data_IF_943090599906
#
_entry.id   IF_943090599906
#
_cell.length_a   1.000
_cell.length_b   1.000
_cell.length_c   1.000
_cell.angle_alpha   90.00
_cell.angle_beta   90.00
_cell.angle_gamma   90.00
#
_symmetry.space_group_name_H-M   'P 1'
#
loop_
_entity.id
_entity.type
_entity.pdbx_description
1 polymer ?
#
# COMPACT_ATOMS: atom_id res chain seq x y z
N UNK A 1 -56.14 -7.43 24.81
CA UNK A 1 -55.39 -7.25 25.81
C UNK A 1 -53.66 -7.88 25.23
N UNK A 2 -52.74 -6.70 24.76
CA UNK A 2 -51.92 -6.90 24.31
C UNK A 2 -50.59 -7.62 24.59
N UNK A 3 -50.52 -9.47 23.65
CA UNK A 3 -49.03 -9.01 23.42
C UNK A 3 -47.97 -9.65 24.52
N UNK A 4 -46.82 -10.71 24.43
CA UNK A 4 -45.79 -10.67 23.07
C UNK A 4 -45.35 -11.77 23.33
N UNK A 5 -44.97 -12.31 22.25
CA UNK A 5 -43.64 -13.63 21.58
C UNK A 5 -42.89 -13.45 21.71
N UNK A 6 -41.32 -14.17 22.90
CA UNK A 6 -40.27 -13.68 22.19
C UNK A 6 -39.71 -13.88 21.01
N UNK A 7 -39.32 -12.75 20.33
CA UNK A 7 -38.58 -13.02 18.76
C UNK A 7 -37.13 -13.96 19.49
N UNK A 8 -36.83 -14.53 18.55
CA UNK A 8 -35.40 -15.46 18.61
C UNK A 8 -34.86 -14.34 17.86
N UNK A 9 -34.12 -13.99 17.96
CA UNK A 9 -32.89 -12.87 17.35
C UNK A 9 -32.01 -13.25 16.66
N UNK A 10 -31.63 -14.45 15.87
CA UNK A 10 -29.88 -15.33 15.65
C UNK A 10 -29.07 -13.41 15.70
N UNK A 11 -28.26 -13.63 16.74
CA UNK A 11 -26.96 -12.85 16.79
C UNK A 11 -25.54 -13.41 16.15
N UNK A 12 -25.71 -12.23 14.96
CA UNK A 12 -24.85 -12.59 13.98
C UNK A 12 -23.69 -12.11 14.37
N UNK A 13 -22.55 -13.19 14.80
CA UNK A 13 -21.19 -12.91 14.81
C UNK A 13 -20.26 -12.66 14.32
N UNK A 14 -20.57 -11.20 13.89
CA UNK A 14 -19.73 -10.59 12.94
C UNK A 14 -18.27 -10.67 13.83
N UNK A 15 -17.37 -11.65 13.38
CA UNK A 15 -16.02 -11.73 13.70
C UNK A 15 -15.31 -10.08 12.64
N UNK A 16 -15.50 -9.61 13.40
CA UNK A 16 -14.22 -8.42 13.03
C UNK A 16 -12.98 -8.85 13.27
N UNK A 17 -11.82 -9.18 12.25
CA UNK A 17 -10.65 -9.46 12.06
C UNK A 17 -10.49 -7.79 12.52
N UNK A 18 -10.30 -7.52 14.06
CA UNK A 18 -9.03 -6.37 13.87
C UNK A 18 -7.81 -6.77 13.76
N UNK A 19 -7.28 -6.23 12.30
CA UNK A 19 -6.05 -6.48 12.04
C UNK A 19 -4.76 -4.89 12.95
N UNK A 20 -4.59 -5.95 13.77
CA UNK A 20 -3.91 -4.80 14.62
C UNK A 20 -2.35 -4.51 13.72
N UNK A 21 -2.31 -3.34 13.26
CA UNK A 21 -1.44 -2.93 12.46
C UNK A 21 0.02 -2.95 12.92
N UNK A 22 0.62 -4.07 13.66
CA UNK A 22 1.85 -3.90 14.06
C UNK A 22 2.89 -3.87 12.59
N UNK A 23 3.20 -2.75 12.97
CA UNK A 23 4.42 -2.72 11.79
C UNK A 23 4.91 -3.98 11.71
N UNK A 24 4.42 -4.53 10.29
CA UNK A 24 4.78 -6.03 10.12
C UNK A 24 6.45 -6.04 9.78
N UNK A 25 6.65 -6.62 11.28
CA UNK A 25 8.17 -7.14 11.25
C UNK A 25 8.25 -8.67 10.30
N UNK A 26 9.44 -8.55 9.50
CA UNK A 26 9.88 -9.52 8.49
C UNK A 26 9.46 -10.75 8.80
N UNK A 27 10.23 -10.89 10.34
CA UNK A 27 9.98 -12.18 11.21
C UNK A 27 8.65 -12.63 10.98
N UNK A 28 7.46 -13.10 10.32
CA UNK A 28 6.16 -13.47 10.02
C UNK A 28 6.85 -14.70 10.54
N UNK A 29 6.34 -15.25 11.59
CA UNK A 29 7.03 -16.99 11.95
C UNK A 29 6.70 -17.95 10.77
N UNK A 30 6.82 -18.75 10.03
CA UNK A 30 7.01 -19.78 8.95
C UNK A 30 7.13 -19.22 7.84
N UNK A 31 7.52 -18.05 7.55
CA UNK A 31 7.60 -17.63 5.59
C UNK A 31 9.36 -17.97 5.73
N UNK A 32 9.18 -19.46 4.43
CA UNK A 32 10.43 -19.95 4.57
C UNK A 32 11.25 -19.26 3.18
N UNK A 33 10.27 -17.76 2.44
CA UNK A 33 10.57 -17.69 1.11
C UNK A 33 12.03 -16.83 1.66
N UNK A 34 13.00 -16.75 0.83
CA UNK A 34 14.02 -15.64 0.43
C UNK A 34 13.47 -14.54 -0.01
N UNK A 35 14.16 -13.33 0.10
CA UNK A 35 13.63 -12.28 -0.57
C UNK A 35 14.71 -11.73 -1.03
N UNK A 36 15.49 -10.82 -1.79
CA UNK A 36 15.89 -10.06 -2.38
C UNK A 36 15.32 -8.43 -2.99
N UNK A 37 15.63 -7.27 -2.73
CA UNK A 37 15.30 -5.85 -3.66
C UNK A 37 15.28 -6.13 -4.64
N UNK A 38 14.34 -6.18 -5.43
CA UNK A 38 14.13 -5.87 -6.80
C UNK A 38 14.48 -4.10 -7.10
N UNK A 39 15.31 -3.61 -8.28
CA UNK A 39 15.39 -2.05 -8.00
C UNK A 39 13.98 -2.21 -8.91
N UNK A 40 13.40 -0.77 -8.55
CA UNK A 40 12.13 -0.68 -9.75
C UNK A 40 13.02 0.46 -10.99
N UNK A 41 12.83 0.06 -12.21
CA UNK A 41 13.46 0.52 -13.07
C UNK A 41 12.90 2.04 -13.31
N UNK A 42 11.50 2.64 -13.03
CA UNK A 42 10.73 3.93 -13.86
C UNK A 42 9.29 3.57 -12.98
N UNK A 43 8.82 5.00 -12.75
CA UNK A 43 7.46 5.15 -11.79
C UNK A 43 7.20 6.18 -12.66
N UNK A 44 5.78 5.92 -12.85
CA UNK A 44 4.83 6.81 -13.56
C UNK A 44 3.42 6.89 -12.88
N UNK A 45 2.42 8.23 -12.84
CA UNK A 45 1.41 8.57 -12.60
C UNK A 45 0.45 9.39 -13.45
N UNK A 46 -0.62 9.48 -13.92
CA UNK A 46 -1.67 10.99 -14.47
C UNK A 46 -1.85 11.55 -13.36
N UNK A 47 -1.83 11.36 -12.29
CA UNK A 47 -2.20 11.90 -11.42
C UNK A 47 -0.56 12.52 -9.86
N UNK A 48 -0.24 13.70 -10.60
CA UNK A 48 0.76 14.65 -10.04
C UNK A 48 0.61 14.65 -8.75
N UNK A 49 2.05 15.06 -8.13
CA UNK A 49 1.76 15.36 -6.78
C UNK A 49 1.32 16.89 -6.21
N UNK A 50 0.37 16.84 -5.50
CA UNK A 50 -0.29 18.02 -5.37
C UNK A 50 -0.11 18.99 -4.23
N UNK A 51 1.09 18.41 -3.67
CA UNK A 51 1.67 19.41 -2.60
C UNK A 51 3.21 19.60 -3.00
N UNK A 52 3.29 21.02 -3.58
CA UNK A 52 4.98 21.10 -3.88
C UNK A 52 5.38 19.86 -4.81
N UNK A 53 4.97 19.28 -5.95
CA UNK A 53 5.30 18.36 -6.90
C UNK A 53 6.36 18.77 -7.81
N UNK A 54 6.73 19.91 -7.84
CA UNK A 54 7.81 20.39 -8.47
C UNK A 54 9.41 19.97 -7.34
N UNK A 55 9.33 19.91 -6.20
CA UNK A 55 10.03 19.27 -5.52
C UNK A 55 10.49 18.02 -4.98
N UNK A 56 8.83 17.57 -4.23
CA UNK A 56 8.64 16.42 -4.49
C UNK A 56 7.94 15.40 -5.44
N UNK A 57 8.80 15.15 -6.24
CA UNK A 57 8.42 14.83 -7.44
C UNK A 57 7.92 12.80 -7.04
N UNK A 58 7.62 12.20 -8.15
CA UNK A 58 7.30 10.57 -7.66
C UNK A 58 8.71 9.79 -8.14
N UNK A 59 9.60 10.14 -8.22
CA UNK A 59 10.87 9.64 -8.61
C UNK A 59 11.43 9.63 -6.86
N UNK A 60 11.24 10.16 -6.47
CA UNK A 60 11.68 9.83 -4.75
C UNK A 60 10.66 8.73 -4.13
N UNK A 61 9.81 8.68 -4.97
CA UNK A 61 8.85 6.86 -4.21
C UNK A 61 10.00 5.71 -4.72
N UNK A 62 11.28 5.73 -5.30
CA UNK A 62 11.97 4.84 -5.70
C UNK A 62 14.07 5.05 -5.83
N UNK A 63 13.92 5.75 -4.49
CA UNK A 63 15.36 6.80 -4.40
C UNK A 63 16.10 6.38 -3.34
N UNK A 64 15.13 5.17 -2.86
CA UNK A 64 16.06 4.39 -1.16
C UNK A 64 16.13 5.29 0.35
N UNK A 65 15.30 6.28 -0.36
CA UNK A 65 15.77 7.60 1.11
C UNK A 65 14.00 7.66 1.64
N UNK A 66 14.19 6.87 2.66
CA UNK A 66 12.78 7.66 3.68
C UNK A 66 12.90 9.03 3.88
N UNK A 67 11.62 9.78 3.67
CA UNK A 67 11.84 11.07 4.51
C UNK A 67 11.81 10.90 5.61
N UNK A 68 11.68 12.07 6.46
CA UNK A 68 11.22 12.45 7.82
C UNK A 68 10.04 12.72 8.15
N UNK A 69 9.87 12.15 9.59
CA UNK A 69 8.48 11.81 10.15
C UNK A 69 7.86 13.38 10.65
N UNK A 70 6.31 13.62 10.66
CA UNK A 70 6.13 14.86 11.19
C UNK A 70 6.28 16.15 10.11
N UNK A 71 6.91 16.14 9.40
CA UNK A 71 6.85 17.02 8.07
C UNK A 71 6.32 16.93 7.07
N UNK A 72 5.52 17.25 6.79
CA UNK A 72 4.37 16.83 5.04
C UNK A 72 5.42 17.24 4.40
N UNK A 73 6.12 18.34 4.02
CA UNK A 73 7.03 19.02 3.11
C UNK A 73 8.36 18.14 2.84
N UNK A 74 8.74 16.97 3.10
CA UNK A 74 9.64 16.14 2.85
C UNK A 74 9.13 14.55 2.17
N UNK A 75 7.58 14.51 2.01
CA UNK A 75 7.08 13.44 1.73
C UNK A 75 6.51 13.94 0.15
N UNK A 76 6.41 12.99 -0.37
CA UNK A 76 5.36 13.13 -1.98
C UNK A 76 3.96 12.99 -1.73
N UNK A 77 3.34 13.46 -2.30
CA UNK A 77 1.96 14.08 -1.19
C UNK A 77 1.14 14.19 -2.24
N UNK A 78 -0.03 13.75 -1.97
CA UNK A 78 -1.40 13.83 -2.73
C UNK A 78 -2.48 13.60 -1.85
N UNK A 79 -3.18 15.34 -1.86
CA UNK A 79 -4.56 16.08 -0.95
C UNK A 79 -5.41 15.82 -1.07
N UNK A 80 -6.24 15.23 -0.61
CA UNK A 80 -7.74 14.26 -1.86
C UNK A 80 -8.12 14.19 -2.67
N UNK A 81 -6.61 13.49 -3.29
CA UNK A 81 -6.76 12.91 -4.65
C UNK A 81 -6.38 10.91 -4.34
N UNK A 82 -7.08 10.30 -5.10
CA UNK A 82 -6.39 9.08 -5.39
C UNK A 82 -5.67 8.61 -6.35
N UNK A 83 -4.49 8.76 -6.08
CA UNK A 83 -3.37 8.50 -7.55
C UNK A 83 -3.46 7.25 -8.05
N UNK A 84 -3.22 6.77 -9.43
CA UNK A 84 -2.44 5.53 -9.82
C UNK A 84 -1.27 5.56 -10.30
N UNK A 85 -0.22 4.43 -9.45
CA UNK A 85 0.84 4.57 -10.16
C UNK A 85 1.25 3.34 -10.88
N UNK A 86 1.99 3.50 -11.86
CA UNK A 86 2.51 2.38 -12.41
C UNK A 86 4.09 2.04 -12.45
N UNK A 87 4.72 0.82 -12.06
CA UNK A 87 6.15 0.74 -11.46
C UNK A 87 6.61 -0.02 -12.74
N UNK A 88 7.12 0.07 -12.89
CA UNK A 88 8.10 -0.43 -14.49
C UNK A 88 9.28 -0.93 -13.15
N UNK A 89 9.72 -2.78 -13.45
CA UNK A 89 10.64 -3.16 -13.14
C UNK A 89 11.83 -3.65 -13.76
N UNK A 90 11.69 -3.30 -15.21
CA UNK A 90 12.40 -3.20 -16.35
C UNK A 90 12.46 -4.34 -16.99
N UNK A 91 12.12 -5.14 -16.43
CA UNK A 91 11.77 -7.44 -17.02
C UNK A 91 10.82 -7.72 -16.29
N UNK A 92 10.66 -9.05 -16.39
CA UNK A 92 9.74 -9.99 -15.59
C UNK A 92 10.37 -10.29 -14.82
N UNK A 93 9.71 -10.10 -12.96
CA UNK A 93 10.35 -10.68 -12.01
C UNK A 93 9.09 -11.45 -11.37
N UNK A 94 9.44 -12.81 -10.45
CA UNK A 94 8.86 -12.87 -9.06
C UNK A 94 8.70 -12.17 -8.33
N UNK A 95 7.62 -11.18 -8.00
CA UNK A 95 7.76 -10.74 -7.02
C UNK A 95 6.26 -11.44 -5.88
N UNK A 96 7.23 -11.53 -4.67
CA UNK A 96 6.69 -12.00 -3.27
C UNK A 96 5.85 -11.02 -2.24
N UNK A 97 6.62 -10.07 -2.77
CA UNK A 97 6.34 -8.35 -1.36
C UNK A 97 6.24 -7.31 -1.79
N UNK A 98 5.32 -6.11 -1.61
CA UNK A 98 5.32 -5.07 -1.96
C UNK A 98 5.19 -4.22 -0.80
N UNK A 99 6.36 -3.65 -0.77
CA UNK A 99 6.06 -2.16 0.53
C UNK A 99 5.99 -0.86 0.38
N UNK A 100 5.09 -0.16 0.77
CA UNK A 100 4.86 1.07 0.64
C UNK A 100 5.02 1.82 2.12
N UNK A 101 6.12 2.45 1.98
CA UNK A 101 6.44 3.42 3.16
C UNK A 101 5.08 4.74 3.14
N UNK A 102 4.37 4.74 4.06
CA UNK A 102 3.63 5.77 4.20
C UNK A 102 3.62 6.66 5.52
N UNK A 103 2.99 7.62 5.73
CA UNK A 103 2.73 8.53 6.71
C UNK A 103 1.09 8.74 6.46
N UNK A 104 0.17 8.70 7.50
CA UNK A 104 -0.97 8.85 8.35
C UNK A 104 -1.02 10.29 8.66
N UNK A 105 -2.02 11.14 8.58
CA UNK A 105 -2.04 12.80 8.98
C UNK A 105 -3.13 12.66 9.65
N UNK A 106 -4.49 12.90 9.33
CA UNK A 106 -5.89 13.28 9.98
C UNK A 106 -6.25 12.03 10.76
N UNK A 107 -5.79 10.71 10.20
CA UNK A 107 -6.23 10.04 11.13
C UNK A 107 -5.31 8.68 11.63
N UNK A 108 -4.83 7.29 11.80
CA UNK A 108 -4.30 6.53 11.96
C UNK A 108 -4.52 5.27 10.57
N UNK A 109 -6.04 5.33 10.15
CA UNK A 109 -6.28 4.37 9.11
C UNK A 109 -6.34 5.08 8.16
N UNK A 110 -5.38 6.41 7.92
CA UNK A 110 -5.65 7.08 6.52
C UNK A 110 -5.69 6.14 5.53
N UNK A 111 -4.75 5.34 5.07
CA UNK A 111 -4.47 4.30 3.78
C UNK A 111 -5.26 3.31 3.98
N UNK A 112 -6.60 3.67 3.44
CA UNK A 112 -7.71 2.87 3.75
C UNK A 112 -7.27 1.85 2.79
N UNK A 113 -6.69 1.34 1.80
CA UNK A 113 -6.98 0.14 0.78
C UNK A 113 -5.79 0.58 -0.24
N UNK A 114 -5.15 -0.15 -0.55
CA UNK A 114 -4.49 -0.54 -2.36
C UNK A 114 -5.00 -1.40 -3.20
N UNK A 115 -4.88 -1.07 -4.37
CA UNK A 115 -5.39 -2.08 -5.20
C UNK A 115 -4.09 -2.68 -5.87
N UNK A 116 -3.82 -3.64 -6.26
CA UNK A 116 -2.33 -4.53 -6.87
C UNK A 116 -3.30 -5.08 -8.13
N UNK A 117 -2.77 -4.42 -9.06
CA UNK A 117 -3.00 -4.94 -10.40
C UNK A 117 -1.61 -5.42 -11.29
N UNK A 118 -1.40 -5.88 -12.66
CA UNK A 118 -0.18 -6.72 -13.00
C UNK A 118 -0.17 -6.52 -14.53
N UNK A 119 0.90 -6.31 -14.73
CA UNK A 119 1.23 -6.62 -16.22
C UNK A 119 2.51 -7.24 -16.46
N UNK A 120 2.67 -7.55 -17.76
CA UNK A 120 3.68 -7.98 -18.84
C UNK A 120 4.02 -6.94 -19.82
N UNK A 121 2.97 -6.28 -20.27
CA UNK A 121 2.93 -5.65 -21.03
C UNK A 121 3.18 -3.87 -20.80
N UNK A 122 2.72 -3.46 -19.81
CA UNK A 122 2.23 -2.24 -19.30
C UNK A 122 0.88 -1.49 -20.08
N UNK A 123 0.20 -2.83 -20.89
CA UNK A 123 -0.57 -2.14 -22.07
C UNK A 123 -1.81 -2.90 -21.20
N UNK A 124 -1.93 -4.07 -20.95
CA UNK A 124 -3.32 -4.36 -20.53
C UNK A 124 -3.13 -4.93 -18.73
N UNK A 125 -3.76 -4.26 -17.84
CA UNK A 125 -3.47 -4.50 -16.19
C UNK A 125 -4.66 -5.95 -15.72
N UNK A 126 -4.14 -6.74 -15.36
CA UNK A 126 -4.68 -7.41 -15.19
C UNK A 126 -5.43 -7.81 -13.11
N UNK A 127 -6.54 -6.83 -13.02
CA UNK A 127 -6.87 -7.37 -11.54
C UNK A 127 -6.20 -8.35 -10.51
N UNK A 128 -5.43 -8.01 -9.81
CA UNK A 128 -4.43 -9.23 -8.79
C UNK A 128 -5.37 -9.27 -7.50
N UNK A 129 -5.09 -8.09 -6.59
CA UNK A 129 -5.88 -7.95 -5.59
C UNK A 129 -6.41 -6.73 -4.75
N UNK A 130 -6.72 -6.25 -3.56
CA UNK A 130 -7.06 -5.32 -3.07
C UNK A 130 -7.15 -5.79 -1.37
N UNK A 131 -5.58 -4.92 -0.77
CA UNK A 131 -5.43 -4.98 0.81
C UNK A 131 -5.84 -3.49 1.24
N UNK A 132 -6.13 -4.15 2.29
CA UNK A 132 -7.11 -3.07 3.33
C UNK A 132 -6.31 -3.02 4.79
N UNK A 133 -6.63 -2.43 5.68
CA UNK A 133 -6.43 -2.69 7.17
C UNK A 133 -4.72 -1.82 7.61
N UNK A 134 -4.45 -0.88 6.88
CA UNK A 134 -3.19 -0.20 7.34
C UNK A 134 -3.31 0.48 8.54
N UNK A 135 -2.78 0.58 9.58
CA UNK A 135 -2.49 1.35 10.93
C UNK A 135 -1.40 1.92 11.34
N UNK A 136 -1.37 3.28 11.49
CA UNK A 136 -0.14 3.05 11.29
C UNK A 136 -0.39 4.92 12.60
N UNK A 137 0.90 5.24 13.51
CA UNK A 137 0.52 6.40 13.96
C UNK A 137 0.70 7.80 13.46
N UNK A 138 -0.16 8.46 13.82
CA UNK A 138 -0.41 9.69 12.34
C UNK A 138 0.91 10.87 12.96
N UNK A 139 0.99 11.44 11.60
CA UNK A 139 2.61 11.94 11.59
C UNK A 139 3.91 10.99 11.93
N UNK A 140 3.65 9.57 11.94
CA UNK A 140 5.12 9.04 11.95
C UNK A 140 5.05 7.86 10.61
N UNK A 141 6.28 7.68 10.10
CA UNK A 141 6.56 6.35 8.59
C UNK A 141 6.20 5.59 9.18
N UNK A 142 5.60 4.33 8.38
CA UNK A 142 5.84 3.50 8.81
C UNK A 142 5.27 2.72 6.98
N UNK A 143 5.32 1.26 7.20
CA UNK A 143 5.77 0.63 6.26
C UNK A 143 4.18 -0.20 6.06
N UNK A 144 3.63 -0.18 5.07
CA UNK A 144 2.89 -1.06 4.36
C UNK A 144 3.19 -2.09 3.66
N UNK A 145 2.73 -3.45 4.05
CA UNK A 145 3.44 -4.20 3.52
C UNK A 145 2.14 -5.76 2.75
N UNK A 146 2.61 -5.55 1.52
CA UNK A 146 1.59 -6.42 0.85
C UNK A 146 1.86 -7.62 0.15
N UNK A 147 1.79 -8.51 0.73
CA UNK A 147 1.53 -10.47 0.54
C UNK A 147 1.45 -10.70 -0.83
N UNK A 148 2.43 -11.10 -1.63
CA UNK A 148 1.76 -10.99 -3.44
C UNK A 148 1.88 -12.82 -3.69
N UNK A 149 2.25 -13.30 -2.75
CA UNK A 149 2.74 -15.00 -2.49
C UNK A 149 3.52 -15.06 -3.16
N UNK A 150 3.65 -15.02 -4.88
CA UNK A 150 4.39 -15.29 -6.10
C UNK A 150 4.09 -14.53 -7.30
N UNK A 151 3.81 -13.22 -7.68
CA UNK A 151 3.44 -13.21 -8.86
C UNK A 151 4.47 -12.81 -9.77
N UNK A 152 4.33 -13.01 -11.08
CA UNK A 152 5.72 -13.30 -12.17
C UNK A 152 4.86 -12.14 -13.23
N UNK A 153 5.15 -10.71 -13.05
CA UNK A 153 5.14 -9.42 -14.07
C UNK A 153 6.20 -8.50 -13.88
N UNK A 154 6.24 -7.68 -15.16
CA UNK A 154 7.13 -6.98 -15.05
C UNK A 154 6.86 -5.43 -14.74
N UNK A 155 5.22 -5.09 -14.99
CA UNK A 155 4.64 -3.63 -14.26
C UNK A 155 3.73 -4.03 -13.62
N UNK A 156 3.71 -3.15 -12.03
CA UNK A 156 2.83 -3.19 -11.47
C UNK A 156 2.08 -2.40 -11.23
N UNK A 157 0.88 -1.94 -11.10
CA UNK A 157 -0.10 -0.89 -10.84
C UNK A 157 -0.61 -0.97 -9.47
N UNK A 158 -0.56 0.39 -8.57
CA UNK A 158 -1.00 0.71 -6.74
C UNK A 158 -1.83 1.48 -6.98
N UNK A 159 -2.98 1.33 -6.73
CA UNK A 159 -4.10 2.79 -6.71
C UNK A 159 -4.65 2.29 -5.35
N UNK A 160 -4.43 3.24 -4.60
CA UNK A 160 -4.67 3.33 -3.10
C UNK A 160 -6.31 4.29 -2.92
N UNK A 161 -6.54 3.97 -1.75
CA UNK A 161 -7.81 5.04 -1.47
C UNK A 161 -7.57 5.67 0.35
N UNK A 162 -7.63 6.56 -0.08
CA UNK A 162 -7.45 7.27 1.41
C UNK A 162 -8.52 7.30 2.20
N UNK A 163 -8.57 7.79 3.75
CA UNK A 163 -9.69 8.39 3.81
C UNK A 163 -9.30 9.39 5.42
N UNK A 164 -9.91 10.34 4.78
CA UNK A 164 -9.03 11.43 5.78
C UNK A 164 -8.71 12.57 4.82
N UNK A 165 -7.27 12.80 5.00
CA UNK A 165 -6.42 13.89 4.30
C UNK A 165 -5.59 13.54 2.82
N UNK A 166 -5.37 12.68 2.73
CA UNK A 166 -4.93 11.42 1.54
C UNK A 166 -3.70 10.90 1.20
N UNK A 167 -2.81 11.13 0.80
CA UNK A 167 -1.48 10.11 0.45
C UNK A 167 -0.11 10.69 1.17
N UNK A 168 0.64 10.84 2.18
CA UNK A 168 1.91 10.74 1.89
C UNK A 168 2.64 9.61 2.01
N UNK A 169 3.39 9.10 0.87
CA UNK A 169 4.28 8.10 0.60
C UNK A 169 5.82 8.99 0.58
N UNK A 170 6.73 8.20 1.06
CA UNK A 170 7.76 8.50 0.99
C UNK A 170 8.49 6.99 0.07
N UNK A 171 8.74 6.02 0.35
CA UNK A 171 8.72 4.81 -0.60
C UNK A 171 8.10 3.66 -1.12
N UNK A 172 8.51 2.94 -1.89
CA UNK A 172 8.04 1.69 -2.64
C UNK A 172 9.10 0.85 -2.93
N UNK A 173 8.81 -0.50 -2.17
CA UNK A 173 10.29 -1.31 -2.61
C UNK A 173 9.37 -2.88 -3.35
N UNK A 174 9.94 -3.29 -4.31
CA UNK A 174 9.30 -4.26 -4.96
C UNK A 174 10.28 -5.65 -4.44
N UNK A 175 9.88 -7.12 -3.68
CA UNK A 175 10.91 -8.02 -3.21
C UNK A 175 10.50 -9.02 -3.28
N UNK A 176 11.46 -9.88 -4.47
CA UNK A 176 11.58 -10.84 -5.59
C UNK A 176 11.79 -11.81 -4.58
N UNK A 177 11.01 -12.86 -4.77
CA UNK A 177 11.63 -14.14 -4.51
C UNK A 177 12.53 -15.29 -5.47
N UNK A 178 13.35 -15.30 -4.29
CA UNK A 178 15.00 -15.96 -4.50
C UNK A 178 14.80 -17.61 -4.00
N UNK A 179 15.60 -18.21 -4.51
CA UNK A 179 15.65 -19.84 -4.35
C UNK A 179 16.57 -19.45 -4.02
#
# INVERSE_FOLDING_TARGET
>A
MNKFLPSIIPLAFVVLWSSVALGQNRDRPGDSRKFKLSPVSQVSSPDKPTMDGRRLTMDLLIDGKLPKDGWRSTWTAWYKVNPTFTFDLGEEKRIGVVRVYFQPWDRGDELAEIKVEVSRDGERFLDFNEYEGFVAERGKGAWAEIDLRAVKARYFRLSPKFQGWGHLWGEVEFWEIVK
#
